data_IF_374690986647
#
_entry.id   IF_374690986647
#
_cell.length_a   1.000
_cell.length_b   1.000
_cell.length_c   1.000
_cell.angle_alpha   90.00
_cell.angle_beta   90.00
_cell.angle_gamma   90.00
#
_symmetry.space_group_name_H-M   'P 1'
#
loop_
_entity.id
_entity.type
_entity.pdbx_description
1 polymer ?
#
# COMPACT_ATOMS: atom_id res chain seq x y z
N UNK A 1 -77.06 14.76 72.47
CA UNK A 1 -75.74 14.91 71.81
C UNK A 1 -75.74 16.47 71.87
N UNK A 2 -74.79 17.29 72.80
CA UNK A 2 -74.57 18.37 73.12
C UNK A 2 -73.66 19.23 71.86
N UNK A 3 -74.30 20.28 71.72
CA UNK A 3 -73.65 21.25 70.63
C UNK A 3 -72.09 21.30 70.10
N UNK A 4 -70.82 20.94 71.28
CA UNK A 4 -70.26 20.80 71.51
C UNK A 4 -69.47 19.36 70.54
N UNK A 5 -70.01 18.51 70.90
CA UNK A 5 -69.77 17.14 70.34
C UNK A 5 -69.72 16.89 68.90
N UNK A 6 -70.93 17.88 68.35
CA UNK A 6 -71.13 17.84 66.96
C UNK A 6 -69.89 19.20 66.25
N UNK A 7 -69.74 20.21 66.99
CA UNK A 7 -68.65 20.70 66.45
C UNK A 7 -67.55 20.01 66.04
N UNK A 8 -66.99 19.22 67.09
CA UNK A 8 -65.90 18.06 67.03
C UNK A 8 -65.73 17.25 65.88
N UNK A 9 -66.99 16.71 65.89
CA UNK A 9 -67.15 15.39 65.23
C UNK A 9 -67.02 15.93 63.32
N UNK A 10 -67.63 17.15 63.19
CA UNK A 10 -67.33 17.98 61.91
C UNK A 10 -65.77 18.56 61.23
N UNK A 11 -64.89 19.24 62.68
CA UNK A 11 -63.74 19.04 62.27
C UNK A 11 -62.36 17.80 62.44
N UNK A 12 -63.36 17.19 62.85
CA UNK A 12 -62.30 16.06 62.93
C UNK A 12 -62.79 15.06 61.34
N UNK A 13 -64.37 15.44 61.08
CA UNK A 13 -64.83 14.46 59.48
C UNK A 13 -63.79 15.95 58.27
N UNK A 14 -63.87 16.82 58.41
CA UNK A 14 -62.65 17.79 57.73
C UNK A 14 -61.20 18.05 57.65
N UNK A 15 -60.86 17.66 59.13
CA UNK A 15 -59.52 17.25 59.09
C UNK A 15 -58.99 15.79 58.25
N UNK A 16 -59.99 14.80 58.37
CA UNK A 16 -59.81 13.55 57.60
C UNK A 16 -60.12 13.23 56.00
N UNK A 17 -61.18 14.24 55.66
CA UNK A 17 -60.97 14.91 53.75
C UNK A 17 -59.67 15.39 53.71
N UNK A 18 -59.54 16.35 54.17
CA UNK A 18 -58.46 17.02 54.05
C UNK A 18 -56.94 15.76 53.70
N UNK A 19 -56.68 15.21 54.99
CA UNK A 19 -55.51 14.20 55.01
C UNK A 19 -55.94 13.44 53.75
N UNK A 20 -56.95 12.79 53.84
CA UNK A 20 -57.61 11.46 52.25
C UNK A 20 -57.04 12.72 50.88
N UNK A 21 -57.21 13.82 50.82
CA UNK A 21 -56.76 14.59 49.34
C UNK A 21 -55.37 14.90 49.48
N UNK A 22 -54.83 14.92 50.38
CA UNK A 22 -53.30 15.10 50.57
C UNK A 22 -52.98 14.12 50.32
N UNK A 23 -53.30 13.29 50.37
CA UNK A 23 -52.49 11.55 50.62
C UNK A 23 -53.15 11.32 48.40
N UNK A 24 -53.98 11.45 47.94
CA UNK A 24 -54.52 11.15 47.03
C UNK A 24 -53.96 12.18 45.84
N UNK A 25 -53.33 13.43 46.00
CA UNK A 25 -52.90 14.35 45.77
C UNK A 25 -50.90 14.00 45.48
N UNK A 26 -50.44 13.36 46.35
CA UNK A 26 -48.74 12.83 46.64
C UNK A 26 -49.12 11.52 45.95
N UNK A 27 -49.62 10.66 46.14
CA UNK A 27 -49.67 9.36 45.75
C UNK A 27 -50.38 9.84 43.77
N UNK A 28 -51.35 11.09 43.33
CA UNK A 28 -51.15 11.25 41.59
C UNK A 28 -49.50 11.46 41.24
N UNK A 29 -49.37 12.53 42.08
CA UNK A 29 -47.45 13.33 41.60
C UNK A 29 -47.15 12.14 41.38
N UNK A 30 -46.70 10.76 42.84
CA UNK A 30 -45.77 10.46 42.60
C UNK A 30 -46.17 9.50 41.62
N UNK A 31 -47.03 8.66 41.12
CA UNK A 31 -47.20 8.26 39.69
C UNK A 31 -47.30 8.71 38.62
N UNK A 32 -47.42 10.02 38.40
CA UNK A 32 -46.86 10.89 36.98
C UNK A 32 -45.41 11.15 37.44
N UNK A 33 -44.74 10.84 38.03
CA UNK A 33 -42.76 11.43 38.11
C UNK A 33 -42.78 10.16 37.81
N UNK A 34 -42.91 8.86 38.27
CA UNK A 34 -42.58 7.45 37.74
C UNK A 34 -42.58 6.95 36.19
N UNK A 35 -44.24 7.66 35.75
CA UNK A 35 -44.53 7.19 34.21
C UNK A 35 -43.33 8.29 33.68
N UNK A 36 -42.92 9.48 34.14
CA UNK A 36 -42.41 10.48 32.98
C UNK A 36 -41.12 9.77 33.06
N UNK A 37 -40.42 9.36 33.68
CA UNK A 37 -38.97 8.67 34.39
C UNK A 37 -39.21 7.28 33.42
N UNK A 38 -40.55 6.60 32.86
CA UNK A 38 -40.45 5.15 32.65
C UNK A 38 -40.31 5.74 31.30
N UNK A 39 -40.89 7.14 31.11
CA UNK A 39 -41.06 7.30 29.32
C UNK A 39 -39.76 7.69 29.00
N UNK A 40 -39.01 8.61 29.83
CA UNK A 40 -37.66 8.94 29.50
C UNK A 40 -36.92 8.23 29.04
N UNK A 41 -36.70 6.46 30.56
CA UNK A 41 -35.76 5.60 30.10
C UNK A 41 -36.12 5.21 29.10
N UNK A 42 -37.43 4.48 28.32
CA UNK A 42 -37.65 4.08 26.83
C UNK A 42 -36.86 4.65 25.82
N UNK A 43 -37.39 5.98 26.20
CA UNK A 43 -36.46 7.00 24.75
C UNK A 43 -35.09 7.05 25.16
N UNK A 44 -34.53 7.24 25.82
CA UNK A 44 -33.43 7.22 26.23
C UNK A 44 -32.42 5.74 25.42
N UNK A 45 -33.06 4.69 26.03
CA UNK A 45 -32.81 3.11 25.17
C UNK A 45 -33.05 3.02 24.07
N UNK A 46 -33.89 3.70 23.41
CA UNK A 46 -34.16 3.91 21.63
C UNK A 46 -33.06 4.26 21.23
N UNK A 47 -32.68 4.90 21.84
CA UNK A 47 -31.57 6.04 21.05
C UNK A 47 -30.37 5.60 21.40
N UNK A 48 -30.27 4.70 22.29
CA UNK A 48 -28.83 4.48 22.48
C UNK A 48 -28.82 3.24 22.00
N UNK A 49 -29.68 1.76 21.59
CA UNK A 49 -29.48 0.70 20.62
C UNK A 49 -29.92 1.49 19.26
N UNK A 50 -30.39 2.51 18.96
CA UNK A 50 -29.95 2.77 17.66
C UNK A 50 -28.30 3.34 17.11
N UNK A 51 -28.33 4.01 17.79
CA UNK A 51 -26.93 4.60 18.00
C UNK A 51 -25.36 3.05 18.09
N UNK A 52 -26.22 2.53 19.00
CA UNK A 52 -25.05 0.68 18.90
C UNK A 52 -25.09 0.18 17.77
N UNK A 53 -26.40 0.75 17.14
CA UNK A 53 -26.37 -0.47 15.83
C UNK A 53 -25.83 0.69 14.45
N UNK A 54 -25.50 1.86 14.46
CA UNK A 54 -25.20 2.78 13.56
C UNK A 54 -23.36 2.68 13.81
N UNK A 55 -23.18 2.82 14.76
CA UNK A 55 -21.54 2.53 15.66
C UNK A 55 -21.38 1.07 14.83
N UNK A 56 -21.74 0.27 14.95
CA UNK A 56 -21.22 -1.11 14.93
C UNK A 56 -21.54 -1.42 12.96
N UNK A 57 -22.45 -1.02 12.51
CA UNK A 57 -22.24 -1.00 10.98
C UNK A 57 -21.28 -0.10 10.62
N UNK A 58 -20.73 1.02 10.70
CA UNK A 58 -19.53 1.93 10.44
C UNK A 58 -18.49 1.46 10.71
N UNK A 59 -18.43 0.52 12.16
CA UNK A 59 -17.30 -0.11 12.33
C UNK A 59 -17.11 -1.59 11.48
N UNK A 60 -17.85 -2.05 10.92
CA UNK A 60 -17.72 -3.38 10.06
C UNK A 60 -17.39 -2.84 9.18
N UNK A 61 -17.89 -1.49 8.27
CA UNK A 61 -18.07 -0.90 6.99
C UNK A 61 -16.08 -0.28 6.88
N UNK A 62 -15.84 -0.12 8.00
CA UNK A 62 -14.52 0.44 7.70
C UNK A 62 -13.37 -1.03 7.92
N UNK A 63 -13.58 -1.73 8.87
CA UNK A 63 -12.88 -3.19 8.64
C UNK A 63 -12.81 -3.44 7.59
N UNK A 64 -14.07 -3.86 6.66
CA UNK A 64 -14.07 -4.34 5.77
C UNK A 64 -13.08 -3.39 4.17
N UNK A 65 -13.12 -1.90 4.38
CA UNK A 65 -12.08 -1.42 3.60
C UNK A 65 -10.86 -1.16 3.78
N UNK A 66 -10.20 -1.52 5.17
CA UNK A 66 -9.28 -1.87 5.27
C UNK A 66 -8.68 -3.15 5.00
N UNK A 67 -9.49 -4.07 5.25
CA UNK A 67 -9.16 -5.25 4.75
C UNK A 67 -9.16 -5.53 2.73
N UNK A 68 -10.18 -5.19 2.57
CA UNK A 68 -9.92 -4.92 0.79
C UNK A 68 -8.66 -4.32 0.29
N UNK A 69 -8.14 -2.99 1.07
CA UNK A 69 -7.03 -2.17 1.03
C UNK A 69 -5.94 -3.19 1.03
N UNK A 70 -5.88 -3.84 2.18
CA UNK A 70 -4.65 -4.76 2.75
C UNK A 70 -4.54 -5.72 1.28
N UNK A 71 -5.48 -6.41 1.39
CA UNK A 71 -5.54 -7.25 0.00
C UNK A 71 -5.08 -6.95 -1.05
N UNK A 72 -5.60 -5.62 -1.50
CA UNK A 72 -4.82 -5.38 -3.08
C UNK A 72 -3.41 -4.55 -2.66
N UNK A 73 -2.98 -4.73 -1.74
CA UNK A 73 -1.41 -4.10 -1.39
C UNK A 73 -0.75 -5.32 -1.65
N UNK A 74 -0.83 -6.15 -0.74
CA UNK A 74 -0.69 -7.82 -0.88
C UNK A 74 -0.30 -8.23 -2.34
N UNK A 75 -1.56 -8.25 -3.35
CA UNK A 75 -1.57 -8.43 -5.09
C UNK A 75 -0.38 -7.67 -5.69
N UNK A 76 -0.36 -6.54 -5.21
CA UNK A 76 0.35 -5.46 -5.80
C UNK A 76 1.77 -6.08 -5.52
N UNK A 77 2.25 -6.11 -4.59
CA UNK A 77 3.13 -6.61 -3.27
C UNK A 77 3.62 -7.90 -4.13
N UNK A 78 2.99 -9.12 -4.34
CA UNK A 78 3.54 -10.61 -5.15
C UNK A 78 3.56 -10.05 -7.06
N UNK A 79 2.78 -9.15 -7.04
CA UNK A 79 3.10 -9.10 -8.72
C UNK A 79 3.91 -8.60 -9.09
N UNK A 80 4.61 -7.41 -8.14
CA UNK A 80 5.94 -6.72 -7.97
C UNK A 80 7.07 -7.43 -7.28
N UNK A 81 7.09 -8.81 -7.15
CA UNK A 81 8.26 -9.42 -6.49
C UNK A 81 8.22 -10.63 -7.80
N UNK A 82 7.18 -11.31 -8.15
CA UNK A 82 7.07 -11.71 -9.65
C UNK A 82 8.04 -10.91 -11.12
N UNK A 83 7.66 -9.74 -11.06
CA UNK A 83 8.60 -9.32 -12.32
C UNK A 83 9.61 -9.22 -11.87
N UNK A 84 10.47 -8.56 -10.63
CA UNK A 84 11.44 -8.48 -9.91
C UNK A 84 12.51 -10.08 -10.09
N UNK A 85 11.36 -10.97 -10.12
CA UNK A 85 12.34 -12.54 -10.22
C UNK A 85 12.12 -12.36 -11.56
N UNK A 86 11.56 -12.03 -12.32
CA UNK A 86 11.51 -12.43 -13.96
C UNK A 86 12.74 -11.22 -14.40
N UNK A 87 13.18 -10.55 -14.28
CA UNK A 87 14.05 -9.49 -14.56
C UNK A 87 15.44 -9.88 -13.99
N UNK A 88 15.44 -10.21 -12.66
CA UNK A 88 16.55 -11.08 -11.89
C UNK A 88 17.06 -12.37 -12.57
N UNK A 89 16.14 -12.90 -13.28
CA UNK A 89 16.36 -14.42 -14.30
C UNK A 89 16.54 -13.97 -15.52
N UNK A 90 16.37 -13.28 -16.10
CA UNK A 90 16.86 -12.33 -17.54
C UNK A 90 18.27 -11.92 -17.13
N UNK A 91 18.45 -10.88 -16.39
CA UNK A 91 20.14 -10.65 -15.56
C UNK A 91 21.18 -11.37 -16.15
N UNK A 92 20.74 -13.31 -15.24
CA UNK A 92 21.33 -14.20 -14.82
C UNK A 92 21.57 -14.82 -16.33
N UNK A 93 20.48 -15.01 -17.44
CA UNK A 93 20.61 -15.48 -18.28
C UNK A 93 21.58 -14.96 -19.24
N UNK A 94 21.52 -13.54 -19.19
CA UNK A 94 22.35 -13.14 -19.91
C UNK A 94 23.85 -13.07 -19.60
N UNK A 95 24.12 -12.84 -18.41
CA UNK A 95 25.73 -13.12 -17.82
C UNK A 95 26.00 -14.74 -17.99
N UNK A 96 25.00 -15.72 -17.81
CA UNK A 96 25.43 -17.20 -18.53
C UNK A 96 25.66 -17.68 -19.58
N UNK A 97 25.10 -16.69 -21.02
CA UNK A 97 25.27 -16.52 -22.15
C UNK A 97 27.06 -17.56 -22.55
N UNK A 98 26.74 -18.30 -23.46
CA UNK A 98 28.05 -18.62 -24.21
C UNK A 98 29.05 -17.59 -24.57
N UNK A 99 29.94 -17.43 -24.46
CA UNK A 99 31.16 -16.56 -24.90
C UNK A 99 30.85 -16.27 -26.23
N UNK A 100 30.19 -16.83 -27.04
CA UNK A 100 30.02 -16.38 -28.61
C UNK A 100 28.97 -15.38 -28.48
N UNK A 101 28.08 -15.85 -27.93
CA UNK A 101 26.77 -15.36 -28.17
C UNK A 101 26.87 -13.78 -27.09
N UNK A 102 27.56 -14.09 -25.94
CA UNK A 102 27.49 -12.76 -25.36
C UNK A 102 29.12 -11.97 -26.21
N UNK A 103 29.75 -12.06 -26.84
CA UNK A 103 30.56 -11.16 -27.27
C UNK A 103 29.76 -10.57 -28.38
N UNK A 104 28.90 -11.44 -28.85
CA UNK A 104 27.97 -10.83 -30.01
C UNK A 104 27.15 -9.39 -29.54
N UNK A 105 26.57 -9.95 -28.46
CA UNK A 105 25.93 -9.08 -28.31
C UNK A 105 26.96 -7.75 -27.72
N UNK A 106 27.59 -7.92 -27.17
CA UNK A 106 28.65 -6.54 -26.70
C UNK A 106 29.12 -6.31 -27.82
N UNK A 107 29.40 -7.05 -28.80
CA UNK A 107 30.02 -5.86 -30.19
C UNK A 107 29.02 -5.21 -31.19
N UNK A 108 27.90 -5.77 -30.83
CA UNK A 108 26.43 -5.03 -31.10
C UNK A 108 26.35 -3.60 -30.66
N UNK A 109 26.24 -3.88 -29.09
CA UNK A 109 26.36 -2.25 -28.25
C UNK A 109 27.10 -1.33 -28.48
N UNK A 110 28.55 -2.23 -28.47
CA UNK A 110 29.79 -1.39 -29.05
C UNK A 110 29.52 -0.69 -30.21
N UNK A 111 29.36 -1.26 -31.18
CA UNK A 111 28.43 -1.07 -32.35
C UNK A 111 27.73 0.82 -32.42
N UNK A 112 26.37 0.26 -31.75
CA UNK A 112 25.95 1.68 -31.70
C UNK A 112 26.00 2.17 -30.45
N UNK A 113 26.90 2.25 -29.35
CA UNK A 113 26.97 3.07 -28.29
C UNK A 113 29.10 3.63 -28.32
N UNK A 114 29.84 3.15 -28.91
CA UNK A 114 30.86 3.56 -28.76
C UNK A 114 31.17 4.93 -29.77
N UNK A 115 31.76 5.89 -29.55
CA UNK A 115 32.37 7.03 -30.29
C UNK A 115 33.97 6.67 -30.20
N UNK A 116 34.54 7.78 -31.62
CA UNK A 116 35.76 7.90 -31.45
C UNK A 116 36.57 8.36 -30.50
N UNK A 117 37.52 8.19 -30.11
CA UNK A 117 38.50 8.66 -29.07
C UNK A 117 37.88 8.14 -27.40
N UNK A 118 37.11 7.56 -27.48
CA UNK A 118 36.88 6.84 -25.98
C UNK A 118 37.83 5.71 -25.50
N UNK A 119 37.50 5.75 -24.30
CA UNK A 119 38.28 5.00 -23.36
C UNK A 119 36.88 3.64 -23.33
N UNK A 120 37.43 2.28 -23.01
CA UNK A 120 36.31 1.47 -22.86
C UNK A 120 36.51 0.72 -21.42
N UNK A 121 36.02 0.39 -20.67
CA UNK A 121 36.09 -0.04 -19.12
C UNK A 121 35.36 -1.23 -19.22
N UNK A 122 35.89 -2.43 -19.14
CA UNK A 122 35.07 -3.91 -18.97
C UNK A 122 34.82 -4.17 -17.59
N UNK A 123 34.45 -5.11 -17.48
CA UNK A 123 34.33 -5.82 -15.69
C UNK A 123 35.12 -6.62 -15.74
N UNK A 124 35.12 -6.84 -14.26
CA UNK A 124 36.37 -7.97 -13.73
C UNK A 124 36.19 -9.51 -14.54
N UNK A 125 34.99 -9.45 -14.61
CA UNK A 125 34.67 -11.23 -15.10
C UNK A 125 34.55 -11.00 -16.60
N UNK A 126 34.44 -9.96 -17.65
CA UNK A 126 34.90 -9.73 -18.79
C UNK A 126 35.89 -9.60 -19.43
N UNK A 127 37.10 -9.17 -18.20
CA UNK A 127 38.54 -8.36 -18.57
C UNK A 127 39.29 -9.76 -19.51
N UNK A 128 38.75 -10.96 -19.73
CA UNK A 128 39.69 -11.88 -20.13
C UNK A 128 39.47 -12.31 -21.41
N UNK A 129 37.82 -12.08 -21.82
CA UNK A 129 37.02 -12.40 -22.95
C UNK A 129 36.82 -11.63 -24.10
N UNK A 130 37.28 -10.07 -23.51
CA UNK A 130 36.49 -8.86 -23.85
C UNK A 130 38.09 -8.58 -24.50
N UNK A 131 39.11 -8.83 -25.71
CA UNK A 131 40.37 -7.90 -25.90
C UNK A 131 40.24 -7.03 -26.56
N UNK A 132 41.15 -5.73 -26.89
CA UNK A 132 41.54 -4.74 -27.82
C UNK A 132 41.28 -5.65 -29.19
N UNK A 133 41.24 -6.36 -29.55
CA UNK A 133 41.17 -6.80 -30.96
C UNK A 133 39.82 -7.31 -31.06
N UNK A 134 38.90 -7.37 -30.45
CA UNK A 134 37.44 -7.74 -29.63
C UNK A 134 37.15 -6.25 -30.29
N UNK A 135 37.39 -5.25 -29.55
CA UNK A 135 37.16 -4.10 -29.59
C UNK A 135 37.02 -3.22 -30.69
N UNK A 136 38.14 -3.43 -31.38
CA UNK A 136 38.55 -2.73 -33.00
C UNK A 136 38.05 -3.39 -33.99
N UNK A 137 37.48 -4.96 -33.84
CA UNK A 137 36.44 -5.60 -34.72
C UNK A 137 34.52 -5.09 -34.57
N UNK A 138 34.60 -4.31 -33.59
CA UNK A 138 32.99 -4.38 -33.50
C UNK A 138 33.09 -2.86 -33.46
N UNK A 139 34.38 -1.92 -33.57
CA UNK A 139 33.74 -0.59 -33.52
C UNK A 139 33.86 0.26 -34.68
N UNK A 140 33.97 -0.79 -36.00
CA UNK A 140 34.31 -0.49 -37.51
C UNK A 140 34.90 0.89 -37.61
N UNK A 141 36.37 0.92 -37.19
CA UNK A 141 37.35 1.69 -37.63
C UNK A 141 37.36 3.19 -36.76
N UNK A 142 36.46 2.77 -35.36
CA UNK A 142 36.45 4.16 -35.09
C UNK A 142 37.41 3.78 -33.97
N UNK A 143 38.50 4.57 -32.67
CA UNK A 143 39.61 4.63 -32.04
C UNK A 143 38.80 4.47 -30.68
N UNK A 144 38.91 3.15 -30.38
CA UNK A 144 38.42 2.96 -28.61
C UNK A 144 39.57 2.33 -27.84
N UNK A 145 39.83 2.90 -27.07
CA UNK A 145 41.36 2.00 -26.29
C UNK A 145 40.85 0.94 -25.06
N UNK A 146 40.80 0.15 -25.16
CA UNK A 146 40.32 -0.60 -24.01
C UNK A 146 41.22 -0.52 -22.59
N UNK A 147 40.42 0.15 -21.35
CA UNK A 147 40.77 0.53 -20.08
C UNK A 147 41.88 -0.89 -19.38
N UNK A 148 43.31 -0.59 -18.86
CA UNK A 148 43.50 -1.29 -18.35
C UNK A 148 43.07 -1.89 -16.66
N UNK A 149 42.10 -0.66 -16.43
CA UNK A 149 41.74 -1.01 -14.65
C UNK A 149 40.52 -1.97 -15.58
N UNK A 150 39.87 -2.68 -14.62
CA UNK A 150 38.05 -3.37 -14.90
C UNK A 150 37.46 -2.58 -14.18
N UNK A 151 36.45 -2.74 -14.84
CA UNK A 151 35.36 -1.86 -12.97
C UNK A 151 34.49 -3.16 -12.65
N UNK A 152 34.24 -2.47 -11.79
CA UNK A 152 33.19 -3.39 -10.51
C UNK A 152 31.92 -3.03 -10.72
N UNK A 153 31.60 -3.93 -11.93
CA UNK A 153 30.25 -4.49 -12.03
C UNK A 153 29.74 -5.78 -12.85
N UNK A 154 29.18 -6.23 -13.20
CA UNK A 154 29.01 -7.58 -13.20
C UNK A 154 28.86 -7.89 -14.85
N UNK A 155 28.76 -6.81 -15.88
CA UNK A 155 28.96 -7.10 -17.07
C UNK A 155 28.30 -5.92 -18.13
N UNK A 156 28.58 -5.48 -19.14
CA UNK A 156 28.69 -4.80 -20.30
C UNK A 156 29.85 -3.88 -20.32
N UNK A 157 29.89 -2.80 -20.09
CA UNK A 157 31.08 -1.94 -20.30
C UNK A 157 30.67 -0.30 -19.91
N UNK A 158 31.42 0.55 -19.83
CA UNK A 158 30.97 2.01 -19.88
C UNK A 158 32.37 2.44 -20.81
N UNK A 159 32.06 3.28 -21.46
CA UNK A 159 32.30 4.50 -22.27
C UNK A 159 32.80 5.63 -21.39
N UNK A 160 34.37 6.29 -21.11
CA UNK A 160 34.41 7.33 -21.00
C UNK A 160 35.34 8.42 -21.97
N UNK A 161 34.93 9.14 -22.27
CA UNK A 161 35.89 10.75 -22.57
C UNK A 161 36.04 12.20 -21.87
N UNK A 162 36.94 12.40 -21.92
CA UNK A 162 36.93 13.95 -21.72
C UNK A 162 35.52 14.44 -21.48
N UNK A 163 35.26 14.71 -20.17
CA UNK A 163 33.60 15.92 -19.96
C UNK A 163 32.57 14.57 -19.71
N UNK A 164 32.76 13.41 -20.52
CA UNK A 164 31.66 12.31 -20.13
C UNK A 164 31.47 11.35 -19.89
N UNK A 165 30.97 10.40 -19.64
CA UNK A 165 30.71 9.08 -19.34
C UNK A 165 29.77 8.31 -19.96
N UNK A 166 29.65 7.71 -20.64
CA UNK A 166 28.24 6.36 -20.89
C UNK A 166 28.27 4.61 -20.13
N UNK A 167 27.53 4.98 -19.69
CA UNK A 167 27.34 3.64 -18.46
C UNK A 167 26.15 2.74 -19.66
N UNK A 168 27.09 1.75 -20.07
CA UNK A 168 26.54 0.61 -20.83
C UNK A 168 26.39 -0.60 -20.04
N UNK A 169 26.38 -0.55 -18.48
CA UNK A 169 26.20 -2.06 -18.02
C UNK A 169 25.13 -2.98 -18.20
N UNK A 170 24.97 -4.13 -17.92
CA UNK A 170 23.75 -4.84 -17.87
C UNK A 170 22.89 -4.38 -17.30
N UNK A 171 23.04 -4.34 -16.10
CA UNK A 171 21.81 -3.79 -14.91
C UNK A 171 21.43 -2.05 -15.48
N UNK A 172 21.82 -1.25 -16.06
CA UNK A 172 21.13 -0.14 -16.71
C UNK A 172 20.71 -0.42 -17.89
N UNK A 173 21.41 -1.35 -18.45
CA UNK A 173 20.21 -1.70 -19.85
C UNK A 173 19.40 -2.48 -19.36
N UNK A 174 19.21 -3.33 -18.28
CA UNK A 174 17.65 -3.86 -18.14
C UNK A 174 16.98 -3.11 -17.41
N UNK A 175 17.52 -1.83 -16.96
CA UNK A 175 16.74 -1.22 -16.15
C UNK A 175 15.61 -0.14 -17.16
N UNK A 176 16.35 -0.02 -18.38
CA UNK A 176 15.86 1.26 -19.23
C UNK A 176 14.81 -0.05 -20.06
N UNK A 177 15.37 -0.95 -20.62
CA UNK A 177 14.46 -1.86 -21.12
C UNK A 177 13.43 -2.27 -20.01
N UNK A 178 13.36 -2.57 -18.85
CA UNK A 178 12.18 -2.73 -17.31
C UNK A 178 11.46 -1.72 -17.67
N UNK A 179 11.62 -0.36 -18.13
CA UNK A 179 10.53 0.62 -18.54
C UNK A 179 10.06 0.55 -19.33
N UNK A 180 10.57 0.31 -20.60
CA UNK A 180 9.49 0.07 -22.08
C UNK A 180 8.81 -1.17 -22.12
N UNK A 181 8.99 -2.23 -21.61
CA UNK A 181 8.54 -3.37 -21.60
C UNK A 181 7.59 -4.20 -20.33
N UNK A 182 8.38 -3.83 -19.01
CA UNK A 182 6.86 -3.83 -18.23
C UNK A 182 5.66 -4.02 -18.25
N UNK A 183 4.88 -3.05 -18.56
CA UNK A 183 3.75 -3.47 -19.41
C UNK A 183 3.41 -4.52 -20.03
N UNK A 184 3.57 -4.88 -21.11
CA UNK A 184 4.22 -5.92 -21.58
C UNK A 184 4.13 -7.02 -21.01
N UNK A 185 5.35 -6.96 -20.18
CA UNK A 185 5.15 -8.64 -19.52
C UNK A 185 4.14 -8.68 -18.31
N UNK A 186 4.15 -7.80 -17.65
CA UNK A 186 2.94 -8.13 -16.33
C UNK A 186 1.64 -8.32 -17.21
N UNK A 187 1.06 -7.69 -18.56
CA UNK A 187 0.28 -8.73 -19.48
C UNK A 187 -0.09 -9.82 -19.58
N UNK A 188 1.01 -10.30 -19.92
CA UNK A 188 1.40 -11.80 -20.41
C UNK A 188 1.61 -12.60 -19.02
N UNK A 189 2.25 -12.43 -17.96
CA UNK A 189 1.89 -12.83 -16.13
C UNK A 189 0.98 -12.63 -15.99
N UNK A 190 -0.39 -11.47 -15.86
CA UNK A 190 -0.96 -11.34 -15.02
C UNK A 190 -2.40 -10.86 -15.51
N UNK A 191 -2.63 -11.42 -16.81
CA UNK A 191 -4.12 -11.67 -17.99
C UNK A 191 -4.26 -12.41 -17.53
N UNK A 192 -5.89 -12.61 -16.94
CA UNK A 192 -6.66 -13.63 -16.94
C UNK A 192 -6.94 -14.05 -18.13
N UNK A 193 -6.72 -14.96 -18.41
CA UNK A 193 -7.37 -15.39 -19.84
C UNK A 193 -9.30 -16.19 -19.74
#
# INVERSE_FOLDING_TARGET
MSGKEAIIQKIVAQANEKAAKLLEDAQGRATAVLQDATEQIEQSRKLADAKAKEDAAEVLRRRKSVADLEVRKYRLAVKQQMMDTAFSKAHQAVLNMDDKAYLQLISKLLAEYAENGEELTVSKRDAKRITQAVVDAAVAGRKVTLSKVPGDFEGGFVLSKEGYEKNVTLEILLQTLRQEIEPQIAAVLFEEK
#
